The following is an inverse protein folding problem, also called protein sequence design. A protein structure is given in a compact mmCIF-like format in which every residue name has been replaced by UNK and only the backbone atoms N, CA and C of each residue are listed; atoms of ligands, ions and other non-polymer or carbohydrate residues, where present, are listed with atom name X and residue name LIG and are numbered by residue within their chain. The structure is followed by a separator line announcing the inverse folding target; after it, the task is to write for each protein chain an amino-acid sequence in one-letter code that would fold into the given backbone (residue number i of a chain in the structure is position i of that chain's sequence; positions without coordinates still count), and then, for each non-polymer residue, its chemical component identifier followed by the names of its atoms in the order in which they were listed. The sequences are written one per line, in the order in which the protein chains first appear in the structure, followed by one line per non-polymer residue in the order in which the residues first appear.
data_IF_209389056070
#
_entry.id   IF_209389056070
#
_cell.length_a   1.000
_cell.length_b   1.000
_cell.length_c   1.000
_cell.angle_alpha   90.00
_cell.angle_beta   90.00
_cell.angle_gamma   90.00
#
_symmetry.space_group_name_H-M   'P 1'
#
loop_
_entity.id
_entity.type
_entity.pdbx_description
1 polymer ?
#
# COMPACT_ATOMS: atom_id res chain seq x y z
N UNK A 1 -3.81 2.88 17.25
CA UNK A 1 -4.65 3.78 15.96
C UNK A 1 -3.65 4.70 15.86
N UNK A 2 -3.28 5.38 16.77
CA UNK A 2 -2.23 6.49 16.29
C UNK A 2 -0.67 6.12 15.82
N UNK A 3 -0.08 4.91 15.98
CA UNK A 3 0.91 4.48 15.60
C UNK A 3 0.52 4.03 14.35
N UNK A 4 -0.61 3.74 13.61
CA UNK A 4 -1.31 2.86 12.35
C UNK A 4 -1.24 4.22 11.26
N UNK A 5 -1.71 5.53 12.14
CA UNK A 5 -2.45 6.63 11.10
C UNK A 5 -0.91 7.19 11.00
N UNK A 6 0.37 7.33 11.84
CA UNK A 6 1.48 7.61 11.59
C UNK A 6 2.32 7.16 10.70
N UNK A 7 2.12 5.58 10.63
CA UNK A 7 2.50 5.20 9.68
C UNK A 7 2.36 4.99 8.58
N UNK A 8 0.99 5.45 8.04
CA UNK A 8 0.50 5.28 7.03
C UNK A 8 0.59 7.23 6.59
N UNK A 9 0.81 7.68 7.09
CA UNK A 9 1.50 9.20 7.37
C UNK A 9 2.77 9.48 6.69
N UNK A 10 3.52 9.06 7.55
CA UNK A 10 5.21 8.90 7.19
C UNK A 10 5.57 8.13 5.59
N UNK A 11 5.03 7.43 5.74
CA UNK A 11 5.03 6.68 3.67
C UNK A 11 4.47 7.37 3.06
N UNK A 12 3.80 8.38 3.02
CA UNK A 12 3.15 9.50 2.24
C UNK A 12 4.28 10.42 1.61
N UNK A 13 4.69 10.74 3.07
CA UNK A 13 5.54 12.04 3.44
C UNK A 13 7.00 11.46 2.57
N UNK A 14 7.33 10.53 2.15
CA UNK A 14 8.50 10.64 1.32
C UNK A 14 8.11 10.99 0.17
N UNK A 15 7.45 11.22 -0.37
CA UNK A 15 6.94 11.33 -1.72
C UNK A 15 7.71 12.82 -2.03
N UNK A 16 7.25 13.98 -1.61
CA UNK A 16 7.86 15.22 -1.61
C UNK A 16 9.13 15.37 -1.59
N UNK A 17 10.50 14.59 -1.12
CA UNK A 17 11.74 14.70 -1.01
C UNK A 17 11.64 13.90 -2.61
N UNK A 18 11.47 12.29 -2.88
CA UNK A 18 11.47 12.17 -4.10
C UNK A 18 10.85 12.74 -5.25
N UNK A 19 10.24 13.81 -5.36
CA UNK A 19 9.95 14.62 -6.08
C UNK A 19 10.72 15.81 -6.64
N UNK A 20 11.41 16.25 -5.60
CA UNK A 20 12.40 17.35 -5.10
C UNK A 20 13.63 16.99 -5.91
N UNK A 21 14.11 15.58 -5.77
CA UNK A 21 15.10 14.80 -6.39
C UNK A 21 15.02 14.86 -7.88
N UNK A 22 16.14 15.01 -8.35
CA UNK A 22 16.98 14.83 -10.14
C UNK A 22 16.37 12.79 -10.67
N UNK A 23 15.01 13.64 -11.77
CA UNK A 23 14.57 12.01 -12.34
C UNK A 23 15.48 11.13 -12.49
N UNK A 24 15.56 9.97 -12.11
CA UNK A 24 16.42 9.22 -13.11
C UNK A 24 16.02 8.86 -14.42
N UNK A 25 16.75 8.46 -15.01
CA UNK A 25 16.27 8.28 -16.81
C UNK A 25 15.25 7.27 -16.95
N UNK A 26 15.19 5.80 -16.05
CA UNK A 26 14.07 5.02 -16.45
C UNK A 26 13.63 4.65 -15.77
N UNK A 27 12.59 3.88 -15.41
CA UNK A 27 11.98 2.81 -14.40
C UNK A 27 12.56 1.63 -14.34
N UNK A 28 13.27 1.12 -13.36
CA UNK A 28 13.69 -0.20 -13.34
C UNK A 28 12.99 -1.40 -12.27
N UNK A 29 11.69 -1.02 -11.69
CA UNK A 29 10.86 -1.89 -10.95
C UNK A 29 9.61 -1.15 -11.46
N UNK A 30 8.64 -2.36 -11.30
CA UNK A 30 6.77 -2.17 -11.10
C UNK A 30 6.34 -2.53 -9.67
N UNK A 31 5.21 -2.10 -9.33
CA UNK A 31 4.88 -1.84 -7.94
C UNK A 31 4.81 -3.60 -7.79
N UNK A 32 4.39 -4.93 -8.47
CA UNK A 32 4.58 -6.13 -7.80
C UNK A 32 5.97 -6.50 -7.57
N UNK A 33 7.01 -6.00 -8.36
CA UNK A 33 8.62 -6.04 -8.14
C UNK A 33 8.80 -5.54 -6.95
N UNK A 34 8.13 -4.14 -6.49
CA UNK A 34 8.44 -3.48 -4.97
C UNK A 34 7.94 -4.45 -4.07
N UNK A 35 7.30 -5.49 -4.59
CA UNK A 35 6.16 -6.15 -3.17
C UNK A 35 7.09 -7.49 -2.87
N UNK A 36 7.95 -8.01 -3.82
CA UNK A 36 8.79 -9.65 -4.15
C UNK A 36 9.31 -9.24 -2.94
N UNK A 37 9.26 -11.13 -2.31
CA UNK A 37 9.75 -11.76 -0.86
C UNK A 37 11.50 -10.90 -1.57
N UNK A 38 11.82 -10.31 -0.72
CA UNK A 38 13.55 -9.82 -1.07
C UNK A 38 13.71 -9.11 1.01
N UNK A 39 14.84 -8.57 0.95
CA UNK A 39 15.58 -7.72 1.71
C UNK A 39 14.92 -6.27 1.70
N UNK A 40 14.16 -5.91 1.09
CA UNK A 40 12.48 -4.60 1.34
C UNK A 40 12.19 -5.27 2.79
N UNK A 41 11.68 -6.65 3.00
CA UNK A 41 10.78 -6.54 4.27
C UNK A 41 11.43 -7.55 4.80
N UNK A 42 13.04 -7.67 5.13
CA UNK A 42 13.55 -8.07 6.00
C UNK A 42 13.05 -7.62 7.38
N UNK A 43 13.04 -8.85 8.08
CA UNK A 43 12.77 -8.25 9.67
C UNK A 43 13.16 -7.11 10.30
N UNK A 44 14.16 -6.73 10.13
CA UNK A 44 15.21 -5.44 10.76
C UNK A 44 14.67 -4.49 9.89
N UNK A 45 13.97 -4.41 8.86
CA UNK A 45 13.81 -3.01 7.98
C UNK A 45 12.58 -3.06 8.05
N UNK A 46 11.55 -4.01 8.72
CA UNK A 46 10.11 -4.17 8.82
C UNK A 46 10.58 -3.07 10.66
N UNK A 47 10.91 -3.49 11.39
CA UNK A 47 10.96 -2.65 12.90
C UNK A 47 11.54 -1.37 13.16
N UNK A 48 12.40 -1.17 11.99
CA UNK A 48 12.92 0.36 11.86
C UNK A 48 11.91 1.07 11.46
N UNK A 49 11.05 0.53 10.81
CA UNK A 49 9.64 1.43 9.97
C UNK A 49 8.84 1.35 10.94
N UNK A 50 8.65 0.84 12.09
CA UNK A 50 7.87 0.12 12.83
C UNK A 50 8.50 1.64 14.01
N UNK A 51 9.71 1.27 14.12
CA UNK A 51 10.06 2.45 15.03
C UNK A 51 9.84 3.98 14.56
N UNK A 52 10.23 3.78 13.60
CA UNK A 52 9.48 5.50 13.02
C UNK A 52 8.39 5.98 12.80
N UNK A 53 7.46 4.98 12.82
CA UNK A 53 6.03 5.07 12.88
C UNK A 53 5.76 5.93 14.72
N UNK A 54 6.52 4.84 15.24
CA UNK A 54 5.97 5.27 16.91
C UNK A 54 6.42 6.28 17.29
N UNK A 55 7.94 6.62 16.69
CA UNK A 55 8.97 7.90 17.46
C UNK A 55 7.45 9.10 16.94
N UNK A 56 7.34 9.04 15.71
CA UNK A 56 6.59 9.89 15.13
C UNK A 56 5.05 10.35 15.79
N UNK A 57 4.50 9.00 16.16
CA UNK A 57 3.32 9.15 16.82
C UNK A 57 3.12 9.66 18.17
N UNK A 58 4.31 9.47 18.70
CA UNK A 58 5.13 10.18 19.98
C UNK A 58 5.10 11.08 20.05
N UNK A 59 5.40 12.13 19.10
CA UNK A 59 6.22 13.16 18.92
C UNK A 59 4.83 14.50 18.55
N UNK A 60 3.23 13.86 18.65
CA UNK A 60 1.79 14.28 18.34
C UNK A 60 1.42 14.66 19.48
N UNK A 61 0.94 15.58 19.71
CA UNK A 61 0.11 16.22 21.03
C UNK A 61 -1.21 15.83 21.20
N UNK A 62 -1.81 15.01 20.06
CA UNK A 62 -2.90 14.43 20.09
C UNK A 62 -3.29 13.67 18.99
N UNK A 63 -4.45 12.73 18.81
CA UNK A 63 -4.62 12.38 17.77
C UNK A 63 -5.53 12.94 16.63
N UNK A 64 -6.14 13.90 17.05
CA UNK A 64 -6.41 15.29 16.10
C UNK A 64 -5.65 15.82 15.64
N UNK A 65 -4.30 16.02 16.27
CA UNK A 65 -3.13 17.34 15.38
C UNK A 65 -2.87 15.95 14.77
N UNK A 66 -2.43 14.97 14.95
CA UNK A 66 -2.08 13.52 14.14
C UNK A 66 -2.76 13.52 12.75
N UNK A 67 -4.40 13.60 12.84
CA UNK A 67 -5.33 13.74 11.97
C UNK A 67 -5.05 14.93 10.77
N UNK A 68 -4.95 15.96 11.56
CA UNK A 68 -4.53 17.43 11.02
C UNK A 68 -3.12 17.29 9.74
N UNK A 69 -2.48 16.72 10.36
CA UNK A 69 -1.15 16.75 9.99
C UNK A 69 -0.99 15.62 8.57
N UNK A 70 -1.75 14.62 8.80
CA UNK A 70 -1.90 13.90 7.67
C UNK A 70 -2.92 14.04 6.44
N UNK A 71 -3.52 15.15 6.73
CA UNK A 71 -4.42 15.74 6.26
C UNK A 71 -3.55 16.78 4.74
N UNK A 72 -2.75 17.79 5.87
CA UNK A 72 -2.08 19.24 5.23
C UNK A 72 -1.16 17.62 4.46
N UNK A 73 -0.47 16.56 4.69
CA UNK A 73 0.68 15.88 4.18
C UNK A 73 0.02 15.31 2.77
N UNK A 74 -1.26 14.98 2.78
CA UNK A 74 -2.09 13.97 1.51
C UNK A 74 -2.02 15.20 0.66
N UNK A 75 -3.08 16.16 1.20
CA UNK A 75 -2.95 17.58 0.24
C UNK A 75 -1.92 17.88 -0.53
N UNK A 76 -0.97 17.58 -0.10
CA UNK A 76 0.66 18.48 -0.76
C UNK A 76 1.23 17.74 -1.46
N UNK A 77 0.89 16.04 -1.05
CA UNK A 77 1.25 14.81 -2.15
C UNK A 77 0.35 15.17 -3.38
N UNK A 78 -0.86 14.97 -3.19
CA UNK A 78 -1.64 14.88 -4.28
C UNK A 78 -1.33 16.34 -5.45
N UNK A 79 -1.35 17.53 -4.73
CA UNK A 79 -0.73 18.69 -5.75
C UNK A 79 0.23 18.60 -6.70
N UNK A 80 1.40 17.93 -5.50
CA UNK A 80 2.99 17.94 -6.54
C UNK A 80 2.96 16.84 -7.47
N UNK A 81 1.96 15.32 -7.14
CA UNK A 81 1.80 14.76 -8.09
C UNK A 81 1.35 14.72 -8.93
N UNK A 82 0.03 16.15 -8.98
CA UNK A 82 -0.62 16.19 -10.23
C UNK A 82 0.00 17.05 -10.90
N UNK A 83 1.34 17.75 -10.25
CA UNK A 83 2.21 18.75 -11.39
C UNK A 83 2.82 18.41 -11.96
N UNK A 84 4.02 16.59 -12.04
CA UNK A 84 4.52 15.83 -12.72
C UNK A 84 3.83 15.27 -14.09
N UNK A 85 4.83 15.11 -15.35
CA UNK A 85 4.30 14.11 -16.57
C UNK A 85 3.99 12.94 -15.85
N UNK A 86 3.13 12.05 -16.89
CA UNK A 86 3.17 10.95 -16.93
C UNK A 86 3.97 9.69 -16.47
N UNK A 87 5.13 9.97 -17.74
CA UNK A 87 6.20 9.60 -17.51
C UNK A 87 7.28 9.61 -16.29
N UNK A 88 7.12 10.30 -15.51
CA UNK A 88 7.98 10.95 -14.23
C UNK A 88 8.73 9.48 -13.61
N UNK A 89 9.91 9.64 -13.23
CA UNK A 89 10.96 8.40 -12.49
C UNK A 89 10.81 9.03 -11.38
N UNK A 90 10.31 8.22 -10.31
CA UNK A 90 11.20 8.45 -8.91
C UNK A 90 12.39 7.34 -7.87
N UNK A 91 12.62 7.85 -7.57
CA UNK A 91 13.77 6.87 -6.69
C UNK A 91 13.30 6.91 -5.68
N UNK A 92 12.82 5.13 -5.00
CA UNK A 92 12.12 4.72 -4.14
C UNK A 92 13.22 5.36 -2.49
N UNK A 93 12.30 4.77 -1.72
CA UNK A 93 12.90 4.73 0.06
C UNK A 93 14.71 3.54 -0.32
N UNK A 94 14.38 2.44 -1.40
CA UNK A 94 15.50 0.98 -1.46
C UNK A 94 16.20 1.68 -2.69
N UNK A 95 16.21 2.37 -2.95
CA UNK A 95 17.12 3.17 -4.18
C UNK A 95 16.51 2.71 -5.61
N UNK A 96 15.87 2.01 -5.90
CA UNK A 96 15.31 1.59 -7.12
C UNK A 96 14.50 2.88 -7.77
N UNK A 97 14.81 3.05 -8.94
CA UNK A 97 13.98 3.63 -10.10
C UNK A 97 12.86 3.28 -10.38
N UNK A 98 11.74 3.85 -10.59
CA UNK A 98 9.88 3.31 -10.44
C UNK A 98 9.65 4.73 -10.86
N UNK A 99 8.45 4.14 -11.73
CA UNK A 99 7.62 5.17 -12.69
C UNK A 99 6.58 5.58 -11.09
N UNK A 100 6.46 7.24 -10.94
CA UNK A 100 5.80 7.70 -10.22
C UNK A 100 3.91 7.04 -9.96
N UNK A 101 3.48 6.60 -11.09
CA UNK A 101 2.18 6.09 -11.13
C UNK A 101 2.28 4.67 -10.49
N UNK A 102 3.35 3.89 -10.75
CA UNK A 102 3.64 2.38 -10.28
C UNK A 102 4.18 2.87 -8.41
N UNK A 103 4.81 3.82 -8.53
CA UNK A 103 4.66 4.15 -6.59
C UNK A 103 3.69 4.12 -6.00
N UNK A 104 3.14 5.21 -6.76
CA UNK A 104 1.49 5.70 -6.13
C UNK A 104 0.47 4.80 -5.82
N UNK A 105 0.65 3.65 -6.90
CA UNK A 105 0.09 2.08 -6.44
C UNK A 105 0.52 1.63 -5.34
N UNK A 106 1.38 1.56 -4.57
CA UNK A 106 2.19 0.99 -3.72
C UNK A 106 1.47 1.97 -2.33
N UNK A 107 1.47 3.16 -2.65
CA UNK A 107 0.53 4.13 -1.78
C UNK A 107 -0.77 3.49 -1.60
N UNK A 108 -1.50 3.50 -2.62
CA UNK A 108 -2.73 3.16 -2.97
C UNK A 108 -3.17 2.22 -2.03
N UNK A 109 -1.92 0.69 -1.96
CA UNK A 109 -2.31 -0.35 -0.88
C UNK A 109 -1.82 0.06 0.07
N UNK A 110 -1.32 0.87 0.62
CA UNK A 110 -1.01 0.74 2.52
C UNK A 110 -2.01 1.52 2.92
N UNK A 111 -2.49 2.41 1.92
CA UNK A 111 -3.90 3.10 2.63
C UNK A 111 -5.34 1.96 2.58
N UNK A 112 -5.39 1.25 1.67
CA UNK A 112 -6.36 0.71 1.57
C UNK A 112 -6.58 -0.67 2.59
N UNK A 113 -5.37 -0.99 2.34
CA UNK A 113 -4.83 -1.80 3.73
C UNK A 113 -5.29 -1.50 5.17
N UNK A 114 -4.83 -0.43 5.76
CA UNK A 114 -4.92 0.29 6.61
C UNK A 114 -5.47 0.98 7.30
N UNK A 115 -6.32 0.95 6.32
CA UNK A 115 -7.74 1.13 6.55
C UNK A 115 -9.04 0.46 6.80
N UNK A 116 -8.77 -1.08 6.25
CA UNK A 116 -9.52 -1.79 6.66
C UNK A 116 -8.88 -2.00 8.26
N UNK A 117 -7.64 -1.90 8.50
CA UNK A 117 -7.17 -2.33 10.02
C UNK A 117 -7.50 -1.04 11.19
N UNK A 118 -8.06 -0.39 10.29
CA UNK A 118 -8.58 1.10 10.93
C UNK A 118 -10.19 0.94 11.63
N UNK A 119 -10.97 0.44 10.36
CA UNK A 119 -12.21 0.25 10.02
C UNK A 119 -12.40 -0.66 11.02
N UNK A 120 -11.69 -1.70 11.11
CA UNK A 120 -12.13 -3.12 12.34
C UNK A 120 -11.64 -2.48 13.56
N UNK A 121 -10.45 -1.59 13.95
CA UNK A 121 -10.09 -1.50 15.55
C UNK A 121 -11.58 -0.20 15.99
N UNK A 122 -12.16 0.17 14.74
CA UNK A 122 -13.16 1.33 15.14
C UNK A 122 -14.55 0.53 15.06
N UNK A 123 -14.35 -0.45 15.09
CA UNK A 123 -15.44 -1.55 14.61
C UNK A 123 -17.11 -0.67 13.75
N UNK A 124 -16.47 -0.36 12.55
CA UNK A 124 -16.66 0.57 11.34
C UNK A 124 -16.96 -0.35 10.29
N UNK A 125 -17.60 -0.32 9.24
CA UNK A 125 -17.81 -0.49 7.62
C UNK A 125 -16.57 0.30 7.17
N UNK A 126 -15.87 -0.58 6.61
CA UNK A 126 -14.43 -0.07 5.44
C UNK A 126 -15.20 1.06 4.51
N UNK A 127 -14.30 2.27 4.37
CA UNK A 127 -14.46 3.05 3.52
C UNK A 127 -13.62 2.84 2.52
N UNK A 128 -13.30 1.97 1.85
CA UNK A 128 -12.23 1.87 1.04
C UNK A 128 -13.45 2.04 -0.36
N UNK A 129 -12.63 3.15 -1.47
CA UNK A 129 -13.50 3.50 -2.84
C UNK A 129 -13.65 1.95 -3.82
N UNK A 130 -14.63 1.78 -4.66
CA UNK A 130 -14.60 0.98 -5.77
C UNK A 130 -13.16 1.01 -6.61
N UNK A 131 -12.81 2.57 -6.94
CA UNK A 131 -11.63 2.49 -7.38
C UNK A 131 -10.34 2.37 -6.96
N UNK A 132 -10.02 2.28 -5.56
CA UNK A 132 -9.30 1.68 -5.00
C UNK A 132 -8.95 0.58 -4.71
N UNK A 133 -10.35 -0.31 -4.40
CA UNK A 133 -10.35 -1.73 -4.39
C UNK A 133 -10.12 -2.59 -5.85
N UNK A 134 -10.40 -2.05 -6.86
CA UNK A 134 -10.14 -2.38 -8.26
C UNK A 134 -8.51 -2.35 -8.18
N UNK A 135 -7.76 -1.12 -8.13
CA UNK A 135 -6.63 -1.59 -8.63
C UNK A 135 -5.77 -1.84 -7.44
N UNK A 136 -5.98 -2.03 -6.16
CA UNK A 136 -5.38 -3.38 -5.37
C UNK A 136 -5.49 -4.61 -6.10
N UNK A 137 -6.82 -4.98 -6.07
CA UNK A 137 -7.29 -6.31 -6.62
C UNK A 137 -6.47 -6.72 -7.79
N UNK A 138 -6.38 -5.78 -8.77
CA UNK A 138 -5.14 -5.78 -10.57
C UNK A 138 -3.89 -6.67 -9.87
N UNK A 139 -3.51 -5.44 -8.91
CA UNK A 139 -2.20 -5.47 -8.65
C UNK A 139 -1.80 -6.63 -7.42
N UNK A 140 -2.70 -7.51 -7.01
CA UNK A 140 -2.92 -8.67 -6.45
C UNK A 140 -3.10 -9.80 -7.00
N UNK A 141 -3.65 -9.29 -8.39
CA UNK A 141 -4.12 -10.78 -9.12
C UNK A 141 -2.89 -10.68 -10.29
N UNK A 142 -2.22 -9.61 -10.95
CA UNK A 142 -1.28 -9.50 -11.55
C UNK A 142 -1.74 -8.94 -13.04
N UNK A 143 -2.84 -8.34 -13.04
CA UNK A 143 -3.75 -7.39 -13.77
C UNK A 143 -4.99 -7.30 -13.97
N UNK A 144 -6.03 -6.25 -14.62
CA UNK A 144 -7.41 -5.98 -15.13
C UNK A 144 -7.87 -7.49 -15.48
N UNK A 145 -7.32 -7.81 -16.23
CA UNK A 145 -7.66 -9.63 -17.18
C UNK A 145 -8.26 -10.36 -15.87
N UNK A 146 -7.63 -10.54 -14.60
CA UNK A 146 -7.58 -11.40 -13.44
C UNK A 146 -9.14 -11.60 -12.95
N UNK A 147 -10.00 -10.48 -13.21
CA UNK A 147 -11.56 -10.48 -12.65
C UNK A 147 -12.36 -11.47 -12.42
N UNK A 148 -12.23 -12.89 -13.65
CA UNK A 148 -12.77 -14.15 -13.73
C UNK A 148 -12.80 -14.81 -12.65
N UNK A 149 -10.83 -14.28 -12.40
CA UNK A 149 -10.37 -15.54 -10.85
C UNK A 149 -11.50 -15.13 -9.94
N UNK A 150 -11.49 -13.79 -9.72
CA UNK A 150 -12.24 -13.94 -8.51
C UNK A 150 -13.67 -14.22 -8.44
N UNK A 151 -13.81 -14.37 -9.11
CA UNK A 151 -15.43 -15.21 -9.22
C UNK A 151 -15.71 -16.50 -9.22
N UNK A 152 -14.64 -17.17 -9.93
CA UNK A 152 -14.10 -18.64 -9.37
C UNK A 152 -13.89 -18.99 -7.84
N UNK A 153 -13.09 -18.06 -7.17
CA UNK A 153 -13.53 -18.27 -5.87
C UNK A 153 -14.76 -17.84 -4.72
N UNK A 154 -15.22 -17.31 -5.45
CA UNK A 154 -17.20 -16.54 -5.20
C UNK A 154 -16.84 -15.72 -3.43
N UNK A 155 -15.69 -14.92 -4.07
CA UNK A 155 -15.44 -13.40 -2.90
C UNK A 155 -15.98 -12.85 -3.16
N UNK A 156 -16.13 -12.04 -1.83
CA UNK A 156 -16.51 -10.80 -2.61
C UNK A 156 -14.69 -10.18 -2.58
N UNK A 157 -14.76 -8.90 -3.35
CA UNK A 157 -13.67 -7.77 -3.20
C UNK A 157 -13.32 -7.52 -1.94
N UNK A 158 -14.31 -7.22 -1.08
CA UNK A 158 -13.27 -7.14 0.12
C UNK A 158 -12.90 -8.32 1.09
N UNK A 159 -13.67 -9.08 1.41
CA UNK A 159 -13.21 -10.52 1.13
C UNK A 159 -11.05 -11.27 0.86
N UNK A 160 -11.82 -11.13 -0.43
CA UNK A 160 -10.23 -10.97 -0.98
C UNK A 160 -9.22 -10.31 -1.25
N UNK A 161 -9.54 -8.93 -0.82
CA UNK A 161 -8.42 -7.99 0.00
C UNK A 161 -8.18 -8.77 1.64
N UNK A 162 -8.84 -8.89 2.39
CA UNK A 162 -8.47 -9.58 3.86
C UNK A 162 -7.67 -10.81 3.64
N UNK A 163 -8.10 -11.10 2.86
CA UNK A 163 -7.44 -12.89 2.95
C UNK A 163 -6.06 -12.46 2.17
N UNK A 164 -6.14 -12.28 0.86
CA UNK A 164 -4.76 -11.75 0.22
C UNK A 164 -3.91 -10.81 1.06
N UNK A 165 -4.12 -10.17 1.85
CA UNK A 165 -3.25 -9.11 2.83
C UNK A 165 -3.33 -9.88 4.09
N UNK A 166 -3.72 -11.36 4.47
CA UNK A 166 -3.55 -12.08 5.67
C UNK A 166 -4.11 -11.37 6.90
N UNK A 167 -4.91 -10.67 6.74
CA UNK A 167 -6.28 -10.00 8.01
C UNK A 167 -6.96 -10.86 8.22
N UNK A 168 -7.19 -12.16 7.36
CA UNK A 168 -8.58 -12.86 7.37
C UNK A 168 -7.67 -13.82 6.87
N UNK A 169 -7.95 -15.23 7.75
CA UNK A 169 -6.99 -17.02 7.31
C UNK A 169 -7.86 -17.46 5.99
N UNK A 170 -7.13 -18.22 5.64
CA UNK A 170 -7.42 -18.50 4.53
C UNK A 170 -7.50 -19.91 4.94
N UNK A 171 -8.77 -21.01 4.60
CA UNK A 171 -8.76 -22.29 4.63
C UNK A 171 -7.69 -23.19 4.14
N UNK A 172 -7.49 -24.29 4.70
CA UNK A 172 -6.71 -25.49 3.51
C UNK A 172 -7.54 -25.71 2.29
N UNK A 173 -8.79 -25.77 2.15
CA UNK A 173 -9.31 -26.12 1.26
C UNK A 173 -9.12 -24.47 0.30
N UNK A 174 -9.33 -23.26 0.34
CA UNK A 174 -9.17 -22.65 0.12
C UNK A 174 -8.09 -22.11 -0.72
N UNK A 175 -6.80 -22.29 0.19
CA UNK A 175 -5.48 -22.83 -0.55
C UNK A 175 -5.27 -23.35 -1.45
N UNK A 176 -5.62 -24.83 -1.73
CA UNK A 176 -5.97 -25.71 -3.06
C UNK A 176 -6.61 -25.03 -4.28
N UNK A 177 -7.69 -24.02 -4.00
CA UNK A 177 -8.12 -23.58 -4.97
C UNK A 177 -7.65 -22.41 -5.22
N UNK A 178 -7.52 -21.54 -4.19
CA UNK A 178 -5.92 -20.00 -4.85
C UNK A 178 -4.64 -20.70 -5.34
N UNK A 179 -3.99 -21.74 -5.63
CA UNK A 179 -3.01 -22.56 -6.46
C UNK A 179 -3.27 -23.34 -7.39
N UNK A 180 -4.66 -23.73 -7.12
CA UNK A 180 -5.57 -24.33 -8.84
C UNK A 180 -5.21 -22.86 -9.36
N UNK A 181 -5.83 -21.74 -8.71
CA UNK A 181 -6.05 -20.38 -9.76
C UNK A 181 -4.79 -19.53 -9.92
N UNK A 182 -3.34 -20.39 -10.01
CA UNK A 182 -1.77 -19.93 -10.06
C UNK A 182 -1.78 -18.05 -9.14
N UNK A 183 -2.85 -18.40 -8.27
CA UNK A 183 -2.69 -16.77 -7.91
C UNK A 183 -1.44 -16.65 -6.68
N UNK A 184 -0.08 -15.58 -7.07
CA UNK A 184 0.69 -15.63 -5.88
C UNK A 184 0.45 -14.38 -5.22
N UNK A 185 0.54 -14.58 -3.93
CA UNK A 185 0.41 -13.77 -2.81
C UNK A 185 1.78 -12.88 -3.23
N UNK A 186 1.66 -10.73 -3.03
CA UNK A 186 2.69 -10.96 -2.53
C UNK A 186 3.13 -10.38 -1.31
N UNK A 187 4.16 -10.20 -0.93
CA UNK A 187 4.77 -10.06 0.13
C UNK A 187 4.79 -8.58 0.96
N UNK A 188 3.77 -8.38 1.71
CA UNK A 188 3.04 -7.21 2.69
C UNK A 188 3.74 -6.99 3.63
N UNK A 189 4.53 -5.72 4.65
CA UNK A 189 5.25 -6.10 5.97
C UNK A 189 4.60 -5.26 6.54
#
# INVERSE_FOLDING_TARGET
MSELLAHVRVVIAWLPGMLAAPAPARAEVSAVEYYRPDDRFAPDTNAARIALAQNHAAEQLSGAALAEDFDATWQQVERLCRAEPEGRVVRTRHGDPMLLSEFLLTRVVEVAVHGLDLADALGREPWLTSQAADLVQDLLLGGPDEAPTLEKLGWSQIHFLRKATGREPITEEETVEVSRLGIQWLTLG
#
